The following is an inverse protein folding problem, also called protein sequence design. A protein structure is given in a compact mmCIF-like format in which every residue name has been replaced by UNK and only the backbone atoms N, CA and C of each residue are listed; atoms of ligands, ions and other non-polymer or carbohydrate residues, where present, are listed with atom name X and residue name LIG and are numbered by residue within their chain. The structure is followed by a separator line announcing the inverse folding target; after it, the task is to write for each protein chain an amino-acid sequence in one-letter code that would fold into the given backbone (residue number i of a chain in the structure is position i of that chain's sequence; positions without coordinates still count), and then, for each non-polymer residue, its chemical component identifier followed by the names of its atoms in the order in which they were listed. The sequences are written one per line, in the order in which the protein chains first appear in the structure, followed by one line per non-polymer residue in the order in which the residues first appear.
data_IF_694775517592
#
_entry.id   IF_694775517592
#
_cell.length_a   1.000
_cell.length_b   1.000
_cell.length_c   1.000
_cell.angle_alpha   90.00
_cell.angle_beta   90.00
_cell.angle_gamma   90.00
#
_symmetry.space_group_name_H-M   'P 1'
#
loop_
_entity.id
_entity.type
_entity.pdbx_description
1 polymer ?
#
# COMPACT_ATOMS: atom_id res chain seq x y z
N UNK A 1 36.83 5.64 39.89
CA UNK A 1 36.18 5.25 38.61
C UNK A 1 35.05 5.21 38.02
N UNK A 2 35.92 6.01 36.90
CA UNK A 2 34.77 6.57 35.74
C UNK A 2 33.34 5.48 35.08
N UNK A 3 32.42 5.30 35.77
CA UNK A 3 31.71 4.55 34.77
C UNK A 3 31.11 5.37 33.49
N UNK A 4 31.64 4.76 32.30
CA UNK A 4 31.40 5.12 30.76
C UNK A 4 30.40 4.22 30.67
N UNK A 5 29.30 4.90 30.39
CA UNK A 5 27.83 4.56 29.85
C UNK A 5 27.74 4.86 28.44
N UNK A 6 27.92 3.55 27.50
CA UNK A 6 27.89 3.46 26.05
C UNK A 6 25.87 3.73 26.13
N UNK A 7 25.83 4.69 25.78
CA UNK A 7 24.40 4.95 25.26
C UNK A 7 24.59 4.77 23.61
N UNK A 8 24.43 3.26 23.27
CA UNK A 8 23.58 2.63 22.17
C UNK A 8 22.60 3.06 21.32
N UNK A 9 22.78 4.48 20.79
CA UNK A 9 21.99 5.29 19.89
C UNK A 9 21.38 4.26 19.12
N UNK A 10 20.38 3.18 18.70
CA UNK A 10 20.30 2.58 18.02
C UNK A 10 19.07 3.39 17.25
N UNK A 11 20.00 3.97 16.15
CA UNK A 11 18.72 4.72 15.23
C UNK A 11 17.96 3.72 14.64
N UNK A 12 16.28 3.62 14.72
CA UNK A 12 15.63 2.44 14.07
C UNK A 12 15.34 3.73 13.07
N UNK A 13 16.33 3.08 11.91
CA UNK A 13 15.53 3.52 10.76
C UNK A 13 14.66 2.96 10.79
N UNK A 14 13.19 3.74 10.69
CA UNK A 14 12.08 3.04 10.62
C UNK A 14 11.85 2.85 9.06
N UNK A 15 12.10 1.82 8.64
CA UNK A 15 11.80 1.11 7.33
C UNK A 15 10.28 1.18 7.25
N UNK A 16 9.70 2.07 6.32
CA UNK A 16 8.84 2.31 5.88
C UNK A 16 8.02 1.46 5.14
N UNK A 17 7.47 0.46 5.65
CA UNK A 17 6.96 -0.87 4.48
C UNK A 17 5.76 -1.17 4.94
N UNK A 18 4.84 -0.97 3.73
CA UNK A 18 3.43 -1.73 3.67
C UNK A 18 3.53 -3.44 3.84
N UNK A 19 2.44 -3.26 4.75
CA UNK A 19 2.01 -5.09 4.58
C UNK A 19 1.78 -5.59 3.06
N UNK A 20 2.54 -6.43 2.75
CA UNK A 20 2.34 -7.70 1.76
C UNK A 20 0.72 -8.37 2.03
N UNK A 21 -0.16 -8.49 1.26
CA UNK A 21 -0.86 -9.60 1.14
C UNK A 21 -0.66 -11.14 0.33
N UNK A 22 -1.35 -12.02 0.57
CA UNK A 22 -1.04 -13.33 -0.06
C UNK A 22 -2.49 -14.07 -0.07
N UNK A 23 -2.48 -15.13 -0.47
CA UNK A 23 -3.75 -15.92 -0.64
C UNK A 23 -4.39 -16.19 0.89
N UNK A 24 -3.49 -16.31 1.68
CA UNK A 24 -3.80 -17.01 3.05
C UNK A 24 -4.57 -15.90 4.14
N UNK A 25 -4.28 -14.49 3.59
CA UNK A 25 -4.73 -13.54 4.46
C UNK A 25 -5.00 -12.27 3.65
N UNK A 26 -5.52 -12.36 2.96
CA UNK A 26 -6.30 -11.12 1.81
C UNK A 26 -7.39 -10.58 2.19
N UNK A 27 -8.42 -12.28 2.38
CA UNK A 27 -9.85 -12.04 2.77
C UNK A 27 -10.10 -11.50 4.05
N UNK A 28 -9.25 -11.61 4.82
CA UNK A 28 -9.46 -11.47 6.10
C UNK A 28 -9.05 -9.69 6.48
N UNK A 29 -8.05 -9.34 5.50
CA UNK A 29 -7.06 -8.25 5.72
C UNK A 29 -8.27 -7.25 4.89
N UNK A 30 -9.08 -7.45 4.14
CA UNK A 30 -10.00 -6.65 3.52
C UNK A 30 -11.16 -6.54 3.88
N UNK A 31 -11.41 -7.41 4.78
CA UNK A 31 -13.18 -7.64 5.18
C UNK A 31 -13.63 -6.75 5.92
N UNK A 32 -14.81 -5.72 5.98
CA UNK A 32 -14.82 -4.53 6.73
C UNK A 32 -14.03 -3.65 7.07
N UNK A 33 -13.20 -3.28 5.81
CA UNK A 33 -12.77 -2.42 5.64
C UNK A 33 -12.91 -1.22 4.36
N UNK A 34 -12.04 0.03 4.31
CA UNK A 34 -11.93 0.98 3.14
C UNK A 34 -10.14 0.56 3.09
N UNK A 35 -9.71 -0.18 1.91
CA UNK A 35 -8.37 -0.63 1.52
C UNK A 35 -7.92 -0.34 0.49
N UNK A 36 -6.68 0.09 0.26
CA UNK A 36 -6.08 0.53 -1.04
C UNK A 36 -5.15 -0.37 -1.21
N UNK A 37 -5.18 -1.47 -2.42
CA UNK A 37 -4.31 -2.15 -2.71
C UNK A 37 -3.30 -1.99 -4.05
N UNK A 38 -1.97 -1.82 -3.51
CA UNK A 38 -0.74 -1.18 -4.75
C UNK A 38 -0.34 -2.42 -5.18
N UNK A 39 -0.74 -2.66 -6.30
CA UNK A 39 -0.48 -3.95 -7.38
C UNK A 39 1.19 -3.33 -7.77
N UNK A 40 2.10 -4.23 -8.20
CA UNK A 40 3.23 -3.60 -7.74
C UNK A 40 4.27 -4.57 -8.73
N UNK A 41 5.18 -4.74 -9.22
CA UNK A 41 6.29 -5.39 -9.32
C UNK A 41 8.28 -4.63 -9.00
N UNK A 42 8.89 -5.90 -8.40
CA UNK A 42 10.09 -4.90 -8.21
C UNK A 42 10.85 -4.23 -9.36
N UNK A 43 10.82 -5.11 -10.35
CA UNK A 43 11.21 -4.50 -11.61
C UNK A 43 10.66 -3.32 -12.57
N UNK A 44 9.60 -2.79 -11.93
CA UNK A 44 8.60 -1.35 -12.42
C UNK A 44 9.58 0.01 -12.04
N UNK A 45 9.65 0.35 -12.68
CA UNK A 45 10.46 2.06 -12.61
C UNK A 45 8.88 2.82 -11.61
N UNK A 46 7.91 2.87 -12.32
CA UNK A 46 6.62 3.80 -11.86
C UNK A 46 6.37 3.16 -10.72
N UNK A 47 6.27 2.31 -10.49
CA UNK A 47 5.96 1.51 -8.83
C UNK A 47 6.30 2.40 -7.77
N UNK A 48 7.89 1.80 -8.28
CA UNK A 48 8.86 2.85 -6.95
C UNK A 48 8.36 4.19 -6.28
N UNK A 49 8.21 4.82 -7.76
CA UNK A 49 7.41 6.31 -7.50
C UNK A 49 6.03 6.78 -7.02
N UNK A 50 5.25 5.50 -7.44
CA UNK A 50 3.81 5.80 -6.72
C UNK A 50 4.05 4.84 -4.92
N UNK A 51 4.92 4.24 -4.80
CA UNK A 51 5.13 3.78 -3.32
C UNK A 51 5.75 4.78 -2.73
N UNK A 52 6.19 5.90 -3.11
CA UNK A 52 6.93 7.36 -2.38
C UNK A 52 5.72 7.88 -2.13
N UNK A 53 4.93 8.26 -2.61
CA UNK A 53 3.44 8.78 -2.81
C UNK A 53 2.47 8.23 -2.14
N UNK A 54 2.40 6.71 -1.58
CA UNK A 54 1.84 6.24 -0.56
C UNK A 54 2.31 6.28 0.46
N UNK A 55 3.62 6.31 0.46
CA UNK A 55 3.79 6.47 1.74
C UNK A 55 4.08 7.96 2.51
N UNK A 56 4.07 9.26 1.92
CA UNK A 56 3.96 10.01 1.79
C UNK A 56 2.20 10.27 2.16
N UNK A 57 1.29 9.86 1.56
CA UNK A 57 0.18 9.87 1.80
C UNK A 57 -0.42 9.43 3.46
N UNK A 58 0.10 8.06 3.20
CA UNK A 58 -0.30 7.51 4.54
C UNK A 58 0.16 8.38 5.71
N UNK A 59 0.57 9.14 5.82
CA UNK A 59 1.15 9.81 7.22
C UNK A 59 -0.11 10.72 7.73
N UNK A 60 -0.92 11.07 6.48
CA UNK A 60 -1.79 11.74 6.43
C UNK A 60 -3.45 11.32 6.00
N UNK A 61 -3.43 10.25 5.44
CA UNK A 61 -4.39 9.92 5.19
C UNK A 61 -5.59 9.37 6.37
N UNK A 62 -7.11 9.57 6.38
CA UNK A 62 -7.91 8.93 7.32
C UNK A 62 -7.41 7.75 8.05
N UNK A 63 -7.43 7.77 9.14
CA UNK A 63 -7.14 6.19 9.44
C UNK A 63 -8.33 5.27 9.93
N UNK A 64 -9.18 5.28 9.10
CA UNK A 64 -10.30 4.16 8.29
C UNK A 64 -9.79 3.88 7.23
N UNK A 65 -8.61 4.59 6.46
CA UNK A 65 -8.35 4.01 4.91
C UNK A 65 -6.99 3.10 5.37
N UNK A 66 -6.60 1.56 4.90
CA UNK A 66 -5.62 0.79 5.07
C UNK A 66 -4.75 0.83 3.72
N UNK A 67 -3.70 1.01 3.56
CA UNK A 67 -3.08 0.48 2.12
C UNK A 67 -2.25 -0.69 2.86
N UNK A 68 -2.36 -1.55 1.43
CA UNK A 68 -1.49 -2.94 1.29
C UNK A 68 -0.98 -3.09 0.06
N UNK A 69 0.16 -3.94 0.16
CA UNK A 69 0.82 -4.24 -1.41
C UNK A 69 0.50 -4.99 -1.78
N UNK A 70 0.76 -6.20 -3.17
CA UNK A 70 0.59 -7.49 -3.55
C UNK A 70 1.42 -6.91 -4.91
N UNK A 71 2.47 -8.11 -4.69
CA UNK A 71 3.68 -8.45 -5.45
C UNK A 71 3.21 -9.20 -6.55
N UNK A 72 2.87 -9.01 -8.05
CA UNK A 72 1.59 -9.54 -9.09
C UNK A 72 2.63 -10.54 -9.28
N UNK A 73 4.08 -10.80 -9.15
CA UNK A 73 5.14 -12.20 -9.48
C UNK A 73 4.62 -13.04 -8.06
N UNK A 74 4.69 -12.91 -7.25
CA UNK A 74 4.52 -13.75 -6.40
C UNK A 74 2.78 -13.87 -6.10
N UNK A 75 1.86 -13.13 -6.22
CA UNK A 75 0.64 -13.08 -6.40
C UNK A 75 -0.30 -13.39 -7.36
N UNK A 76 0.14 -14.16 -8.18
CA UNK A 76 -0.32 -14.27 -9.64
C UNK A 76 -1.77 -14.71 -9.95
N UNK A 77 -2.53 -15.57 -9.00
CA UNK A 77 -3.93 -15.60 -8.93
C UNK A 77 -4.81 -14.63 -8.77
N UNK A 78 -4.04 -13.87 -7.34
CA UNK A 78 -4.74 -12.30 -7.12
C UNK A 78 -4.99 -11.52 -8.24
N UNK A 79 -3.28 -11.38 -8.79
CA UNK A 79 -3.02 -10.45 -10.09
C UNK A 79 -4.06 -10.63 -10.96
N UNK A 80 -4.86 -11.89 -11.26
CA UNK A 80 -5.46 -12.14 -12.05
C UNK A 80 -7.17 -11.89 -12.30
N UNK A 81 -7.40 -12.59 -11.12
CA UNK A 81 -8.78 -12.01 -10.25
C UNK A 81 -9.46 -11.00 -10.40
N UNK A 82 -8.28 -9.74 -10.45
CA UNK A 82 -8.94 -8.14 -10.33
C UNK A 82 -8.35 -7.93 -11.52
N UNK A 83 -8.10 -8.55 -12.66
CA UNK A 83 -7.46 -8.11 -14.19
C UNK A 83 -6.40 -7.19 -14.08
N UNK A 84 -5.67 -7.15 -13.35
CA UNK A 84 -4.30 -6.32 -13.44
C UNK A 84 -3.18 -6.66 -14.77
N UNK A 85 -3.42 -5.42 -15.29
CA UNK A 85 -2.83 -5.70 -16.96
C UNK A 85 -1.68 -4.39 -17.08
N UNK A 86 -1.82 -3.45 -16.02
CA UNK A 86 -0.79 -2.37 -16.17
C UNK A 86 -0.33 -2.41 -14.77
N UNK A 87 1.22 -1.27 -14.71
CA UNK A 87 1.69 -1.53 -13.39
C UNK A 87 2.07 -0.17 -13.56
N UNK A 88 1.54 0.91 -12.14
CA UNK A 88 1.11 0.30 -11.29
C UNK A 88 -0.40 0.57 -11.26
N UNK A 89 -0.89 -0.56 -10.47
CA UNK A 89 -2.48 -0.38 -10.45
C UNK A 89 -2.64 -0.25 -8.87
N UNK A 90 -3.32 0.75 -8.49
CA UNK A 90 -4.42 0.81 -7.24
C UNK A 90 -5.68 0.43 -7.57
N UNK A 91 -5.75 -0.76 -6.74
CA UNK A 91 -7.32 -1.32 -6.29
C UNK A 91 -8.59 -1.10 -5.28
N UNK A 92 -9.10 -0.33 -5.14
CA UNK A 92 -9.88 -0.04 -3.72
C UNK A 92 -10.57 -0.34 -3.68
N UNK A 93 -10.80 -1.28 -2.19
CA UNK A 93 -11.95 -2.07 -1.79
C UNK A 93 -12.52 -1.46 -0.79
N UNK A 94 -14.31 -1.74 -0.78
CA UNK A 94 -15.07 -1.32 -0.04
C UNK A 94 -15.79 -2.36 1.02
N UNK A 95 -15.86 -2.58 2.17
CA UNK A 95 -15.98 -4.17 2.89
C UNK A 95 -16.24 -5.13 2.44
N UNK A 96 -14.60 -5.32 1.54
CA UNK A 96 -14.07 -6.41 0.99
C UNK A 96 -14.32 -6.72 -1.46
N UNK A 97 -15.08 -5.34 -1.15
CA UNK A 97 -15.49 -5.43 -2.58
C UNK A 97 -14.37 -4.68 -3.53
N UNK A 98 -14.03 -5.04 -4.47
CA UNK A 98 -13.23 -3.92 -5.60
C UNK A 98 -14.52 -3.18 -6.06
N UNK A 99 -14.12 -1.56 -5.81
CA UNK A 99 -15.24 -0.57 -6.31
C UNK A 99 -14.99 0.18 -7.64
N UNK A 100 -13.37 0.25 -7.48
CA UNK A 100 -12.54 1.35 -8.32
C UNK A 100 -10.79 1.01 -8.93
N UNK A 101 -10.45 0.91 -9.92
CA UNK A 101 -9.08 0.48 -10.23
C UNK A 101 -8.69 2.42 -10.97
N UNK A 102 -7.29 2.44 -10.46
CA UNK A 102 -6.87 3.91 -10.37
C UNK A 102 -5.19 3.23 -11.28
N UNK A 103 -4.74 3.47 -12.81
CA UNK A 103 -3.81 2.99 -13.25
C UNK A 103 -2.80 4.32 -13.30
N UNK A 104 -1.35 3.56 -13.05
CA UNK A 104 -0.62 4.87 -13.40
C UNK A 104 -0.28 5.60 -11.93
N UNK A 105 1.37 6.88 -12.07
CA UNK A 105 1.42 7.42 -11.16
C UNK A 105 0.63 8.09 -10.46
N UNK A 106 0.23 9.01 -9.33
CA UNK A 106 -0.50 9.29 -8.58
C UNK A 106 -0.09 10.77 -7.60
N UNK A 107 -0.34 12.01 -7.48
CA UNK A 107 0.26 12.75 -6.48
C UNK A 107 0.00 12.21 -4.88
N UNK A 108 0.13 12.98 -3.94
CA UNK A 108 -0.55 12.90 -3.02
C UNK A 108 -1.87 13.59 -3.00
N UNK A 109 -2.30 14.61 -3.24
CA UNK A 109 -3.67 15.56 -3.65
C UNK A 109 -4.24 14.52 -4.49
N UNK A 110 -4.02 13.48 -5.66
CA UNK A 110 -4.60 12.97 -5.99
C UNK A 110 -5.11 11.72 -5.53
N UNK A 111 -3.91 11.25 -4.64
CA UNK A 111 -4.46 9.85 -3.44
C UNK A 111 -6.13 10.10 -2.85
N UNK A 112 -5.00 10.94 -2.18
CA UNK A 112 -6.71 12.12 -0.75
C UNK A 112 -7.68 12.29 -1.55
N UNK A 113 -8.35 12.60 -2.96
CA UNK A 113 -9.31 13.17 -3.55
C UNK A 113 -9.75 11.74 -3.94
N UNK A 114 -9.35 11.20 -4.56
CA UNK A 114 -9.85 9.96 -4.87
C UNK A 114 -10.53 9.14 -3.86
N UNK A 115 -9.59 8.60 -2.75
CA UNK A 115 -10.58 8.51 -1.36
C UNK A 115 -10.69 8.62 -0.85
N UNK A 116 -11.57 10.51 -0.63
CA UNK A 116 -12.72 10.54 -0.11
C UNK A 116 -13.85 10.45 -1.72
N UNK A 117 -13.35 10.62 -2.70
CA UNK A 117 -14.68 10.42 -3.32
C UNK A 117 -15.13 8.81 -3.64
N UNK A 118 -14.61 7.87 -3.61
CA UNK A 118 -14.50 6.81 -3.42
C UNK A 118 -14.92 5.83 -1.99
N UNK A 119 -14.69 6.10 -1.08
CA UNK A 119 -14.76 5.85 0.03
C UNK A 119 -15.99 7.11 1.25
N UNK A 120 -16.37 7.56 0.41
CA UNK A 120 -17.27 8.24 1.01
C UNK A 120 -19.07 7.78 1.03
#
# INVERSE_FOLDING_TARGET
MKKIVFILLLSVASVFAFEELNMDNFESKIKGKNVIIDFYAVWCPPCKVLNNKLEEYDIVKPDNVTIYKINIDDQPLITKKYGITRLPSLVYFQDGKAVKTKIGIQSVNELESNANSIFN
#
